data_IF_324730558150
#
_entry.id   IF_324730558150
#
_cell.length_a   1.000
_cell.length_b   1.000
_cell.length_c   1.000
_cell.angle_alpha   90.00
_cell.angle_beta   90.00
_cell.angle_gamma   90.00
#
_symmetry.space_group_name_H-M   'P 1'
#
loop_
_entity.id
_entity.type
_entity.pdbx_description
1 polymer ?
#
# COMPACT_ATOMS: atom_id res chain seq x y z
N UNK A 1 -15.79 -17.29 3.61
CA UNK A 1 -15.21 -16.54 2.82
C UNK A 1 -16.82 -15.85 2.05
N UNK A 2 -16.66 -14.29 2.49
CA UNK A 2 -17.97 -13.45 1.65
C UNK A 2 -18.29 -14.08 -0.17
N UNK A 3 -19.79 -14.56 -0.09
CA UNK A 3 -20.12 -14.95 -1.26
C UNK A 3 -19.30 -14.28 -2.51
N UNK A 4 -19.77 -12.85 -2.17
CA UNK A 4 -19.67 -11.81 -2.87
C UNK A 4 -18.44 -10.76 -2.43
N UNK A 5 -17.36 -10.26 -3.64
CA UNK A 5 -16.72 -9.27 -2.90
C UNK A 5 -15.62 -8.64 -3.59
N UNK A 6 -15.58 -7.01 -3.51
CA UNK A 6 -14.71 -6.51 -4.42
C UNK A 6 -13.60 -6.05 -3.53
N UNK A 7 -12.07 -6.26 -3.70
CA UNK A 7 -11.26 -5.39 -3.12
C UNK A 7 -10.19 -4.73 -3.62
N UNK A 8 -10.24 -3.17 -4.18
CA UNK A 8 -8.78 -2.91 -4.66
C UNK A 8 -7.72 -2.74 -4.09
N UNK A 9 -6.41 -2.79 -4.32
CA UNK A 9 -5.17 -2.48 -3.26
C UNK A 9 -4.07 -1.87 -4.10
N UNK A 10 -2.91 -0.79 -3.39
CA UNK A 10 -2.08 -0.62 -4.28
C UNK A 10 -1.09 -1.47 -4.74
N UNK A 11 -0.51 -1.44 -5.60
CA UNK A 11 0.70 -2.33 -5.98
C UNK A 11 2.26 -1.80 -5.42
N UNK A 12 2.66 -2.61 -4.77
CA UNK A 12 3.97 -2.53 -4.32
C UNK A 12 5.10 -1.93 -5.40
N UNK A 13 4.81 -2.72 -6.45
CA UNK A 13 5.73 -2.30 -7.73
C UNK A 13 5.78 -0.83 -8.68
N UNK A 14 4.22 -0.20 -7.91
CA UNK A 14 3.91 1.04 -8.53
C UNK A 14 5.00 2.27 -7.76
N UNK A 15 5.60 3.12 -8.53
CA UNK A 15 6.79 4.23 -7.82
C UNK A 15 6.02 5.17 -6.83
N UNK A 16 4.07 5.05 -6.36
CA UNK A 16 3.87 6.22 -5.55
C UNK A 16 3.09 5.61 -4.41
N UNK A 17 3.17 6.25 -3.33
CA UNK A 17 3.16 5.45 -2.27
C UNK A 17 1.48 6.37 -1.57
N UNK A 18 0.37 5.64 -1.77
CA UNK A 18 -0.77 6.36 -1.68
C UNK A 18 -1.29 6.74 -0.04
N UNK A 19 -0.50 6.31 0.85
CA UNK A 19 -0.79 6.58 2.14
C UNK A 19 0.00 7.91 2.54
N UNK A 20 0.58 7.97 2.16
CA UNK A 20 2.04 9.14 2.40
C UNK A 20 1.75 10.34 1.58
N UNK A 21 0.97 10.04 -0.01
CA UNK A 21 1.46 10.73 -0.74
C UNK A 21 3.08 11.22 -1.55
N UNK A 22 4.14 10.28 -1.02
CA UNK A 22 5.71 10.46 -1.22
C UNK A 22 5.93 9.29 -2.16
N UNK A 23 6.87 9.87 -3.09
CA UNK A 23 7.01 8.98 -4.15
C UNK A 23 8.23 8.12 -3.69
N UNK A 24 7.86 6.76 -3.74
CA UNK A 24 8.81 5.75 -3.45
C UNK A 24 9.34 5.37 -2.22
N UNK A 25 8.64 5.78 -1.43
CA UNK A 25 8.30 5.61 0.08
C UNK A 25 8.62 4.25 1.04
N UNK A 26 7.44 3.70 0.35
CA UNK A 26 7.40 2.29 0.84
C UNK A 26 8.81 1.29 0.37
N UNK A 27 9.93 2.07 -0.35
CA UNK A 27 10.91 1.06 -0.83
C UNK A 27 12.22 2.12 0.28
N UNK A 28 11.89 2.70 0.61
CA UNK A 28 12.88 3.52 1.88
C UNK A 28 13.37 2.61 3.00
N UNK A 29 14.37 2.39 3.37
CA UNK A 29 14.40 1.13 4.68
C UNK A 29 13.75 2.15 5.91
N UNK A 30 13.47 1.56 6.89
CA UNK A 30 12.57 1.57 7.62
C UNK A 30 13.32 2.94 8.77
N UNK A 31 14.93 3.05 8.66
CA UNK A 31 15.50 4.26 9.67
C UNK A 31 15.50 5.42 8.37
N UNK A 32 15.13 5.31 7.52
CA UNK A 32 14.89 6.70 6.24
C UNK A 32 13.26 7.12 6.09
N UNK A 33 12.33 6.21 6.43
CA UNK A 33 11.04 6.43 6.70
C UNK A 33 10.62 6.77 8.02
N UNK A 34 11.31 6.75 9.26
CA UNK A 34 11.33 7.01 10.27
C UNK A 34 11.84 8.55 10.70
N UNK A 35 13.01 8.77 9.53
CA UNK A 35 13.79 10.44 9.68
C UNK A 35 12.78 11.20 9.04
N UNK A 36 12.26 11.03 7.86
CA UNK A 36 11.01 11.40 7.02
C UNK A 36 9.87 12.07 8.04
N UNK A 37 9.55 10.92 8.82
CA UNK A 37 8.05 11.18 9.64
C UNK A 37 8.68 11.81 11.04
N UNK A 38 9.60 12.45 11.51
CA UNK A 38 10.11 13.33 12.13
C UNK A 38 10.25 15.18 11.53
N UNK A 39 10.73 14.72 10.40
CA UNK A 39 10.86 15.94 9.13
C UNK A 39 9.64 16.24 8.73
N UNK A 40 9.15 15.74 8.51
CA UNK A 40 7.36 15.88 7.40
C UNK A 40 6.47 15.47 8.39
N UNK A 41 5.04 16.18 7.96
CA UNK A 41 3.71 15.55 7.75
C UNK A 41 3.53 14.69 6.54
N UNK A 42 3.34 13.29 6.64
CA UNK A 42 3.58 12.53 5.97
C UNK A 42 1.56 11.95 5.49
N UNK A 43 1.32 12.53 4.28
CA UNK A 43 -0.58 11.82 3.95
C UNK A 43 -0.86 12.86 5.09
N UNK A 44 -2.02 11.90 6.10
CA UNK A 44 -2.73 12.35 7.07
C UNK A 44 -1.72 12.59 8.82
N UNK A 45 -0.87 11.99 8.52
CA UNK A 45 -0.35 11.95 9.32
C UNK A 45 0.79 12.79 10.22
N UNK A 46 0.40 13.70 10.77
CA UNK A 46 1.90 14.76 11.75
C UNK A 46 3.01 14.18 11.57
N UNK A 47 3.77 15.19 12.03
CA UNK A 47 5.26 14.99 12.47
C UNK A 47 5.33 14.00 13.26
N UNK A 48 6.43 13.20 13.52
CA UNK A 48 6.17 12.12 14.76
C UNK A 48 6.91 13.09 15.72
N UNK A 49 6.36 12.95 16.97
CA UNK A 49 7.42 14.23 18.27
C UNK A 49 8.03 12.71 19.02
N UNK A 50 7.66 11.51 18.85
CA UNK A 50 8.82 10.62 19.76
C UNK A 50 8.82 9.31 18.84
N UNK A 51 9.58 8.38 19.02
CA UNK A 51 10.07 6.77 18.40
C UNK A 51 9.17 6.27 18.09
N UNK A 52 8.12 6.22 18.94
CA UNK A 52 6.98 5.18 18.71
C UNK A 52 5.85 6.03 17.72
N UNK A 53 5.27 6.74 17.86
CA UNK A 53 4.80 7.69 17.12
C UNK A 53 5.15 7.62 15.58
N UNK A 54 6.68 7.97 16.00
CA UNK A 54 7.24 7.52 14.27
C UNK A 54 6.98 6.30 13.52
N UNK A 55 7.38 5.24 14.29
CA UNK A 55 7.30 3.64 13.98
C UNK A 55 5.98 3.48 13.79
N UNK A 56 5.15 3.96 14.43
CA UNK A 56 3.80 3.89 14.21
C UNK A 56 3.24 4.47 12.46
N UNK A 57 3.95 5.33 12.21
CA UNK A 57 3.24 5.74 10.73
C UNK A 57 4.40 4.92 9.90
N UNK A 58 5.26 4.68 10.09
CA UNK A 58 6.34 3.85 9.45
C UNK A 58 5.63 2.62 9.05
N UNK A 59 4.64 2.06 9.94
CA UNK A 59 4.86 0.69 9.76
C UNK A 59 3.12 0.81 9.62
N UNK A 60 2.01 1.89 9.71
CA UNK A 60 0.76 2.07 9.16
C UNK A 60 0.21 1.14 8.00
N UNK A 61 1.17 0.85 7.09
CA UNK A 61 0.55 0.39 5.73
C UNK A 61 1.83 -0.08 5.22
N UNK A 62 1.54 -1.62 4.25
CA UNK A 62 2.24 -2.43 3.94
C UNK A 62 1.59 -2.53 2.60
N UNK A 63 2.12 -2.23 1.74
CA UNK A 63 1.83 -2.39 -0.08
C UNK A 63 2.08 -3.69 -0.28
N UNK A 64 1.07 -4.35 -1.12
CA UNK A 64 0.89 -5.77 -1.39
C UNK A 64 1.70 -5.87 -3.22
N UNK A 65 2.25 -6.77 -3.19
CA UNK A 65 2.78 -7.50 -4.53
C UNK A 65 1.78 -8.38 -5.13
N UNK A 66 1.39 -8.57 -6.39
CA UNK A 66 0.69 -9.44 -6.72
C UNK A 66 0.60 -10.47 -6.70
N UNK A 67 1.48 -11.38 -6.48
CA UNK A 67 1.51 -12.97 -6.06
C UNK A 67 1.23 -12.86 -4.40
N UNK A 68 0.93 -11.78 -3.31
CA UNK A 68 0.73 -11.64 -2.19
C UNK A 68 -1.30 -11.53 -2.56
N UNK A 69 -1.48 -10.60 -3.38
CA UNK A 69 -3.06 -10.56 -3.39
C UNK A 69 -3.48 -11.85 -4.37
N UNK A 70 -2.59 -12.44 -5.30
CA UNK A 70 -3.40 -13.88 -5.34
C UNK A 70 -3.30 -14.71 -4.20
N UNK A 71 -2.48 -15.19 -3.01
CA UNK A 71 -2.61 -16.07 -1.95
C UNK A 71 -3.46 -15.38 -1.14
N UNK A 72 -3.70 -14.22 -1.00
CA UNK A 72 -4.72 -13.30 -0.36
C UNK A 72 -6.03 -13.60 -0.97
N UNK A 73 -6.23 -13.58 -2.15
CA UNK A 73 -7.62 -13.98 -2.76
C UNK A 73 -7.64 -15.37 -3.94
N UNK A 74 -7.25 -16.00 -3.67
CA UNK A 74 -7.34 -17.20 -4.63
C UNK A 74 -8.30 -17.74 -5.39
N UNK A 75 -9.74 -17.10 -5.15
CA UNK A 75 -11.12 -17.57 -5.49
C UNK A 75 -11.23 -16.09 -6.40
N UNK A 76 -10.62 -14.95 -6.51
CA UNK A 76 -10.90 -13.56 -6.97
C UNK A 76 -10.36 -13.89 -8.37
N UNK A 77 -10.81 -13.07 -9.28
CA UNK A 77 -10.27 -12.89 -10.79
C UNK A 77 -9.67 -11.39 -10.29
N UNK A 78 -8.36 -11.44 -10.50
CA UNK A 78 -7.86 -10.76 -9.80
C UNK A 78 -7.00 -9.59 -11.48
N UNK A 79 -7.32 -8.27 -11.68
CA UNK A 79 -6.88 -7.32 -12.59
C UNK A 79 -5.92 -6.29 -12.29
N UNK A 80 -5.15 -5.64 -13.07
CA UNK A 80 -4.43 -4.55 -12.61
C UNK A 80 -4.67 -3.23 -13.26
N UNK A 81 -5.11 -2.50 -12.96
CA UNK A 81 -5.32 -0.76 -13.31
C UNK A 81 -4.26 -0.30 -13.78
N UNK A 82 -3.76 -0.06 -14.81
CA UNK A 82 -2.60 0.56 -15.64
C UNK A 82 -2.37 2.25 -15.94
N UNK A 83 -1.70 2.59 -15.41
CA UNK A 83 -0.83 3.85 -15.58
C UNK A 83 0.50 4.08 -16.14
N UNK A 84 0.33 4.99 -17.13
CA UNK A 84 1.96 5.07 -17.43
C UNK A 84 2.75 3.69 -17.90
N UNK A 85 2.03 2.78 -18.29
CA UNK A 85 2.54 0.99 -18.55
C UNK A 85 2.90 0.42 -17.42
N UNK A 86 2.78 1.30 -16.58
CA UNK A 86 2.74 0.19 -14.81
C UNK A 86 1.39 0.04 -14.83
N UNK A 87 1.82 -1.13 -14.05
CA UNK A 87 0.44 -1.80 -12.85
C UNK A 87 0.26 -0.81 -11.70
N UNK A 88 -0.73 0.60 -11.39
CA UNK A 88 -0.90 0.74 -10.41
C UNK A 88 -1.24 0.14 -9.48
N UNK A 89 -2.41 -0.39 -9.74
CA UNK A 89 -2.94 -1.33 -8.01
C UNK A 89 -3.82 -2.51 -8.47
N UNK A 90 -4.16 -3.21 -7.92
CA UNK A 90 -4.68 -4.64 -8.00
C UNK A 90 -6.35 -4.40 -7.99
N UNK A 91 -7.24 -5.00 -8.80
CA UNK A 91 -8.56 -5.15 -8.20
C UNK A 91 -8.84 -6.96 -8.14
N UNK A 92 -9.48 -7.30 -6.60
CA UNK A 92 -9.72 -8.85 -7.06
C UNK A 92 -11.52 -8.93 -6.88
N UNK A 93 -11.94 -9.72 -7.71
CA UNK A 93 -13.16 -9.00 -7.62
C UNK A 93 -13.92 -11.01 -7.46
N UNK A 94 -14.77 -11.35 -6.74
CA UNK A 94 -15.63 -12.37 -6.34
C UNK A 94 -16.96 -12.27 -7.23
N UNK A 95 -17.66 -12.52 -8.06
CA UNK A 95 -18.67 -12.23 -8.53
C UNK A 95 -19.57 -13.70 -7.74
N UNK A 96 -20.88 -13.76 -7.41
CA UNK A 96 -21.59 -15.20 -6.39
C UNK A 96 -21.25 -15.99 -7.96
N UNK A 97 -21.70 -17.30 -7.11
CA UNK A 97 -21.76 -18.29 -7.92
C UNK A 97 -23.48 -17.94 -8.29
#
# INVERSE_FOLDING_TARGET
MAPRYFHQTPNFWFPWEPHFGVPFFHWLPEPTRLWLAFRRSLGWHKAATNIDDGMAIVEFASLLTGSMVQHLYPDAKITGEKLGGLTKSFVAVRAGV
#
